data_IF_894011486247
#
_entry.id   IF_894011486247
#
_cell.length_a   1.000
_cell.length_b   1.000
_cell.length_c   1.000
_cell.angle_alpha   90.00
_cell.angle_beta   90.00
_cell.angle_gamma   90.00
#
_symmetry.space_group_name_H-M   'P 1'
#
loop_
_entity.id
_entity.type
_entity.pdbx_description
1 polymer ?
#
# COMPACT_ATOMS: atom_id res chain seq x y z
N UNK A 1 -17.75 78.50 -27.30
CA UNK A 1 -17.09 78.19 -26.02
C UNK A 1 -17.09 76.40 -25.59
N UNK A 2 -15.76 75.43 -25.83
CA UNK A 2 -16.40 74.70 -25.87
C UNK A 2 -14.53 74.07 -24.90
N UNK A 3 -14.94 73.57 -23.31
CA UNK A 3 -13.71 73.74 -22.65
C UNK A 3 -13.48 72.30 -22.58
N UNK A 4 -11.97 71.89 -22.99
CA UNK A 4 -11.67 70.38 -23.13
C UNK A 4 -10.71 70.17 -21.71
N UNK A 5 -11.89 68.98 -21.02
CA UNK A 5 -11.27 68.43 -20.08
C UNK A 5 -10.00 67.35 -19.93
N UNK A 6 -8.95 67.95 -20.15
CA UNK A 6 -7.82 66.57 -19.94
C UNK A 6 -7.51 66.15 -18.88
N UNK A 7 -8.17 64.34 -18.89
CA UNK A 7 -7.36 63.95 -18.37
C UNK A 7 -6.35 63.45 -17.97
N UNK A 8 -5.63 63.27 -16.78
CA UNK A 8 -4.35 62.73 -17.05
C UNK A 8 -4.33 61.18 -16.09
N UNK A 9 -4.48 60.51 -16.92
CA UNK A 9 -4.31 58.99 -16.06
C UNK A 9 -2.68 58.84 -16.02
N UNK A 10 -2.61 58.83 -14.77
CA UNK A 10 -1.47 58.49 -13.79
C UNK A 10 -1.32 56.82 -13.50
N UNK A 11 -0.86 56.51 -14.77
CA UNK A 11 -0.44 54.88 -14.15
C UNK A 11 0.75 54.39 -13.35
N UNK A 12 -0.06 53.57 -12.29
CA UNK A 12 1.08 53.59 -10.89
C UNK A 12 1.65 52.40 -11.60
N UNK A 13 2.44 52.26 -11.82
CA UNK A 13 3.49 50.78 -12.06
C UNK A 13 3.58 50.17 -10.76
N UNK A 14 2.76 49.47 -9.83
CA UNK A 14 2.96 48.76 -9.24
C UNK A 14 4.56 47.25 -9.44
N UNK A 15 5.27 47.98 -9.00
CA UNK A 15 6.83 46.82 -9.66
C UNK A 15 6.13 45.62 -8.49
N UNK A 16 6.07 44.60 -9.04
CA UNK A 16 5.86 43.22 -8.64
C UNK A 16 7.19 42.62 -8.40
N UNK A 17 7.36 42.52 -7.01
CA UNK A 17 8.97 42.19 -6.71
C UNK A 17 9.14 40.84 -7.43
N UNK A 18 10.00 40.85 -8.78
CA UNK A 18 10.34 39.02 -9.05
C UNK A 18 10.99 38.37 -8.20
N UNK A 19 10.24 37.47 -7.91
CA UNK A 19 10.36 36.30 -6.94
C UNK A 19 11.91 36.30 -7.35
N UNK A 20 13.05 36.16 -6.94
CA UNK A 20 13.85 35.93 -7.07
C UNK A 20 14.56 34.02 -6.92
N UNK A 21 14.49 33.42 -8.15
CA UNK A 21 14.08 32.17 -7.98
C UNK A 21 15.49 31.62 -7.67
N UNK A 22 15.49 31.27 -6.55
CA UNK A 22 17.21 30.75 -6.11
C UNK A 22 17.44 29.47 -6.49
N UNK A 23 17.64 29.83 -7.82
CA UNK A 23 18.51 28.54 -8.63
C UNK A 23 19.51 28.24 -7.69
N UNK A 24 19.79 27.71 -6.80
CA UNK A 24 20.85 27.14 -5.96
C UNK A 24 20.48 25.89 -5.50
N UNK A 25 21.11 24.84 -6.59
CA UNK A 25 21.12 23.68 -5.94
C UNK A 25 22.17 23.39 -5.02
N UNK A 26 21.60 23.00 -3.75
CA UNK A 26 22.58 22.88 -2.32
C UNK A 26 24.28 22.29 -2.80
N UNK A 27 24.79 22.55 -2.53
CA UNK A 27 26.23 21.92 -2.63
C UNK A 27 25.91 21.06 -1.13
N UNK A 28 27.94 20.43 -1.39
CA UNK A 28 28.03 19.30 0.06
C UNK A 28 28.41 20.65 0.57
N UNK A 29 29.24 21.44 0.72
CA UNK A 29 29.11 22.68 1.72
C UNK A 29 27.92 23.28 2.16
N UNK A 30 26.97 23.82 1.24
CA UNK A 30 25.47 23.94 2.12
C UNK A 30 25.17 23.01 3.07
N UNK A 31 25.10 21.35 2.19
CA UNK A 31 24.95 20.20 3.74
C UNK A 31 25.41 20.31 4.63
N UNK A 32 27.06 20.23 4.72
CA UNK A 32 27.77 20.69 6.13
C UNK A 32 27.18 21.93 6.48
N UNK A 33 26.72 22.96 6.31
CA UNK A 33 26.09 23.97 6.78
C UNK A 33 24.80 23.92 7.45
N UNK A 34 24.10 22.99 6.83
CA UNK A 34 22.75 22.78 7.26
C UNK A 34 22.91 21.47 8.60
N UNK A 35 23.68 20.69 8.44
CA UNK A 35 24.12 19.86 9.32
C UNK A 35 24.83 20.31 10.87
N UNK A 36 25.44 21.66 10.67
CA UNK A 36 26.05 22.52 11.37
C UNK A 36 24.99 22.76 12.23
N UNK A 37 23.90 23.32 11.36
CA UNK A 37 23.02 24.42 12.49
C UNK A 37 22.37 23.58 13.12
N UNK A 38 21.96 22.79 12.30
CA UNK A 38 20.22 21.58 12.47
C UNK A 38 20.51 20.54 13.44
N UNK A 39 21.56 20.00 12.89
CA UNK A 39 21.88 18.01 13.24
C UNK A 39 22.83 18.44 14.33
N UNK A 40 24.10 18.88 13.96
CA UNK A 40 25.62 18.51 15.30
C UNK A 40 25.00 18.90 16.76
N UNK A 41 24.16 19.62 17.38
CA UNK A 41 23.58 19.93 18.53
C UNK A 41 23.51 18.30 19.37
N UNK A 42 22.59 17.45 18.50
CA UNK A 42 22.56 16.51 19.40
C UNK A 42 23.23 15.04 18.70
N UNK A 43 24.32 15.50 17.17
CA UNK A 43 24.72 14.22 16.85
C UNK A 43 26.31 15.06 16.48
N UNK A 44 26.72 16.02 17.19
CA UNK A 44 28.14 15.90 17.12
C UNK A 44 29.05 15.23 18.06
N UNK A 45 30.38 16.36 18.18
CA UNK A 45 31.24 15.50 19.10
C UNK A 45 30.92 15.59 20.38
N UNK A 46 30.31 16.14 21.08
CA UNK A 46 30.09 16.21 22.64
C UNK A 46 28.74 15.45 22.60
N UNK A 47 27.70 15.35 21.50
CA UNK A 47 26.82 14.14 22.06
C UNK A 47 26.30 13.34 21.11
N UNK A 48 26.13 12.20 20.66
CA UNK A 48 25.70 11.35 19.94
C UNK A 48 24.44 10.71 20.32
N UNK A 49 23.03 11.05 19.71
CA UNK A 49 22.47 10.78 20.03
C UNK A 49 21.85 9.35 19.22
N UNK A 50 21.47 8.26 19.85
CA UNK A 50 20.96 7.49 18.99
C UNK A 50 22.34 6.56 18.02
N UNK A 51 23.54 7.08 18.75
CA UNK A 51 24.75 6.34 18.46
C UNK A 51 25.40 6.80 17.19
N UNK A 52 24.62 8.56 16.44
CA UNK A 52 24.86 9.48 15.14
C UNK A 52 25.78 10.33 15.27
N UNK A 53 27.22 10.06 14.96
CA UNK A 53 28.48 10.88 14.89
C UNK A 53 27.95 11.79 13.49
N UNK A 54 27.48 12.98 13.28
CA UNK A 54 26.99 13.71 11.84
C UNK A 54 28.50 14.77 11.91
N UNK A 55 29.40 14.94 12.73
CA UNK A 55 30.35 16.09 12.57
C UNK A 55 31.54 15.21 11.72
N UNK A 56 31.71 14.12 11.51
CA UNK A 56 32.53 13.46 11.16
C UNK A 56 32.02 12.32 9.90
N UNK A 57 31.09 12.71 9.76
CA UNK A 57 30.12 11.94 8.28
C UNK A 57 30.91 12.50 6.63
N UNK A 58 31.08 10.98 6.05
CA UNK A 58 31.59 11.10 4.59
C UNK A 58 30.70 11.45 3.66
N UNK A 59 30.95 11.55 2.50
CA UNK A 59 30.71 12.53 1.82
C UNK A 59 31.12 11.68 0.76
N UNK A 60 31.47 10.67 0.43
CA UNK A 60 31.75 9.59 -0.25
C UNK A 60 30.58 8.64 -0.48
N UNK A 61 29.90 8.82 -1.10
CA UNK A 61 28.57 7.60 -1.19
C UNK A 61 29.06 6.38 -1.63
N UNK A 62 29.66 6.51 -2.28
CA UNK A 62 30.25 4.90 -3.23
C UNK A 62 30.71 3.97 -1.85
N UNK A 63 30.86 4.45 -0.62
CA UNK A 63 31.19 3.84 0.30
C UNK A 63 29.99 2.97 1.45
N UNK A 64 29.93 1.87 1.20
CA UNK A 64 28.44 1.55 1.86
C UNK A 64 28.15 1.74 3.10
N UNK A 65 29.16 1.68 3.96
CA UNK A 65 28.89 2.76 5.30
C UNK A 65 28.59 4.42 5.28
N UNK A 66 28.53 4.61 3.98
CA UNK A 66 28.16 6.13 3.70
C UNK A 66 27.14 5.92 3.41
N UNK A 67 26.66 5.26 2.57
CA UNK A 67 25.56 5.39 1.63
C UNK A 67 24.43 4.82 3.01
N UNK A 68 24.37 3.92 3.78
CA UNK A 68 23.86 3.42 4.34
C UNK A 68 23.20 4.41 5.69
N UNK A 69 24.21 5.28 6.00
CA UNK A 69 24.13 6.64 6.80
C UNK A 69 23.18 7.49 6.29
N UNK A 70 23.76 7.84 5.36
CA UNK A 70 23.09 8.96 4.59
C UNK A 70 21.44 8.66 3.90
N UNK A 71 21.25 7.24 3.96
CA UNK A 71 20.11 6.65 3.62
C UNK A 71 19.38 7.36 5.28
N UNK A 72 19.73 6.96 5.96
CA UNK A 72 18.78 7.14 7.28
C UNK A 72 18.68 8.41 7.46
N UNK A 73 19.46 9.50 7.31
CA UNK A 73 19.67 10.80 7.32
C UNK A 73 18.51 11.21 5.96
N UNK A 74 18.39 11.15 5.29
CA UNK A 74 17.11 11.01 4.39
C UNK A 74 15.84 10.72 4.42
N UNK A 75 15.86 9.38 5.12
CA UNK A 75 14.32 8.74 6.00
C UNK A 75 13.72 9.96 7.11
N UNK A 76 14.79 10.57 7.91
CA UNK A 76 14.73 11.15 9.11
C UNK A 76 14.07 12.34 8.64
N UNK A 77 14.82 12.83 7.73
CA UNK A 77 14.22 14.51 6.97
C UNK A 77 13.53 14.78 6.15
N UNK A 78 12.94 13.38 5.75
CA UNK A 78 11.95 13.00 4.65
C UNK A 78 10.52 12.83 4.83
N UNK A 79 10.38 12.53 6.21
CA UNK A 79 9.23 12.35 7.25
C UNK A 79 8.72 13.09 8.32
N UNK A 80 10.43 14.04 8.58
CA UNK A 80 10.33 15.31 9.16
C UNK A 80 10.60 14.74 10.87
N UNK A 81 11.18 13.21 11.24
CA UNK A 81 11.08 13.17 12.24
C UNK A 81 12.73 14.01 13.19
N UNK A 82 13.47 14.63 12.24
CA UNK A 82 14.41 15.51 12.93
C UNK A 82 14.79 16.61 11.71
N UNK A 83 15.17 17.81 12.57
CA UNK A 83 14.87 17.88 13.66
C UNK A 83 13.73 17.57 14.64
N UNK A 84 13.81 16.82 15.74
CA UNK A 84 12.67 16.76 16.72
C UNK A 84 11.65 17.67 16.17
N UNK A 85 10.50 17.43 16.70
CA UNK A 85 9.44 19.06 16.08
C UNK A 85 9.05 19.50 17.37
N UNK A 86 9.99 19.34 18.93
CA UNK A 86 10.17 20.06 20.08
C UNK A 86 11.20 20.81 19.88
N UNK A 87 12.41 20.55 19.04
CA UNK A 87 13.67 21.76 19.19
C UNK A 87 13.06 23.05 18.39
N UNK A 88 13.31 23.69 19.34
CA UNK A 88 13.33 25.15 18.49
C UNK A 88 14.17 25.91 17.35
N UNK A 89 14.86 25.47 17.07
CA UNK A 89 15.27 25.19 15.80
C UNK A 89 15.28 23.89 14.51
N UNK A 90 14.15 24.76 13.66
CA UNK A 90 13.87 24.07 12.92
C UNK A 90 14.22 24.17 11.62
N UNK A 91 14.49 24.19 10.21
CA UNK A 91 14.86 24.29 8.90
C UNK A 91 13.72 24.33 8.32
N UNK A 92 13.07 25.67 7.57
CA UNK A 92 12.64 26.13 6.36
C UNK A 92 12.08 24.64 5.78
N UNK A 93 11.15 24.61 5.32
CA UNK A 93 10.73 23.49 4.33
C UNK A 93 11.66 23.36 3.03
N UNK A 94 11.95 24.99 2.67
CA UNK A 94 12.66 25.01 1.72
C UNK A 94 14.33 24.78 2.06
N UNK A 95 15.09 24.53 3.08
CA UNK A 95 16.15 24.38 3.33
C UNK A 95 15.92 23.08 3.47
N UNK A 96 15.08 22.16 4.17
CA UNK A 96 14.80 20.56 4.40
C UNK A 96 14.88 20.11 3.00
N UNK A 97 13.94 20.55 1.87
CA UNK A 97 13.86 20.03 1.03
C UNK A 97 14.99 20.15 -0.12
N UNK A 98 16.19 21.32 -0.07
CA UNK A 98 17.26 21.47 -0.78
C UNK A 98 18.10 20.49 -0.27
N UNK A 99 18.23 19.99 0.75
CA UNK A 99 18.95 19.53 1.38
C UNK A 99 18.62 17.47 1.14
N UNK A 100 17.23 17.43 0.92
CA UNK A 100 16.82 16.06 0.69
C UNK A 100 17.17 15.73 -0.75
N UNK A 101 17.15 16.61 -1.86
CA UNK A 101 17.28 16.32 -3.33
C UNK A 101 18.44 16.33 -3.38
N UNK A 102 19.47 17.28 -2.04
CA UNK A 102 20.79 16.89 -3.22
C UNK A 102 21.76 15.32 -2.40
N UNK A 103 20.82 14.86 -1.13
CA UNK A 103 21.44 13.56 -0.82
C UNK A 103 20.35 12.19 -1.95
N UNK A 104 19.25 12.44 -2.53
CA UNK A 104 18.65 11.62 -2.92
C UNK A 104 19.52 11.81 -4.64
N UNK A 105 20.04 12.27 -4.89
CA UNK A 105 20.65 12.73 -5.82
C UNK A 105 21.74 11.88 -5.55
N UNK A 106 23.12 12.10 -4.50
CA UNK A 106 24.00 11.70 -4.36
C UNK A 106 24.19 10.59 -4.69
N UNK A 107 22.95 9.58 -3.59
CA UNK A 107 22.67 8.18 -3.46
C UNK A 107 22.14 7.60 -4.64
N UNK A 108 21.78 8.31 -5.89
CA UNK A 108 21.58 7.56 -7.19
C UNK A 108 22.53 7.34 -7.28
N UNK A 109 23.20 8.64 -7.68
CA UNK A 109 24.61 8.50 -8.42
C UNK A 109 25.70 7.64 -8.14
N UNK A 110 25.76 7.57 -6.86
CA UNK A 110 26.44 5.96 -6.25
C UNK A 110 25.73 4.69 -6.47
N UNK A 111 24.74 4.85 -6.64
CA UNK A 111 23.61 3.42 -7.17
C UNK A 111 23.23 2.53 -5.90
N UNK A 112 23.19 3.90 -4.54
CA UNK A 112 22.38 3.58 -3.72
C UNK A 112 21.14 3.71 -3.26
N UNK A 113 20.62 4.64 -3.98
CA UNK A 113 19.13 5.57 -4.02
C UNK A 113 18.13 4.51 -4.05
N UNK A 114 18.21 3.39 -5.24
CA UNK A 114 16.86 2.42 -5.50
C UNK A 114 16.22 1.68 -4.23
N UNK A 115 17.15 0.91 -3.29
CA UNK A 115 16.90 -0.02 -2.01
C UNK A 115 15.98 1.56 -1.28
N UNK A 116 16.08 2.90 -1.26
CA UNK A 116 15.30 3.79 -0.40
C UNK A 116 14.35 4.18 -1.13
N UNK A 117 14.37 4.35 -2.70
CA UNK A 117 12.86 4.52 -3.05
C UNK A 117 12.08 3.04 -3.26
N UNK A 118 12.75 2.10 -3.37
CA UNK A 118 11.64 1.31 -2.77
C UNK A 118 10.64 0.78 -1.71
N UNK A 119 12.08 1.17 -0.54
CA UNK A 119 11.42 0.99 1.21
C UNK A 119 10.58 2.13 0.98
N UNK A 120 10.73 3.47 0.50
CA UNK A 120 9.88 4.58 0.60
C UNK A 120 7.59 4.00 -0.20
N UNK A 121 8.15 2.94 -1.32
CA UNK A 121 6.67 2.02 -1.77
C UNK A 121 6.14 1.39 -0.80
N UNK A 122 6.98 0.53 0.27
CA UNK A 122 6.51 -0.12 1.31
C UNK A 122 5.41 0.23 1.73
N UNK A 123 4.56 -0.54 2.26
CA UNK A 123 2.91 -0.23 3.17
C UNK A 123 2.83 0.48 4.63
N UNK A 124 4.48 0.13 4.95
CA UNK A 124 4.92 0.91 6.44
C UNK A 124 5.19 2.35 6.53
N UNK A 125 5.46 2.57 5.62
CA UNK A 125 5.61 4.15 4.88
C UNK A 125 4.55 5.38 4.29
N UNK A 126 3.53 4.58 4.06
CA UNK A 126 2.34 5.26 3.79
C UNK A 126 2.33 5.58 2.37
N UNK A 127 1.80 6.74 2.02
CA UNK A 127 2.06 7.55 0.58
C UNK A 127 2.82 8.61 0.98
N UNK A 128 3.70 8.83 1.30
CA UNK A 128 4.77 10.08 1.31
C UNK A 128 4.48 10.78 -0.30
N UNK A 129 4.24 12.06 -0.63
CA UNK A 129 3.68 12.53 -1.51
C UNK A 129 5.22 14.03 -1.29
N UNK A 130 5.79 14.19 -2.15
CA UNK A 130 6.81 15.29 -2.41
C UNK A 130 5.63 16.62 -2.88
N UNK A 131 5.05 17.29 -2.14
CA UNK A 131 3.36 18.43 -2.46
C UNK A 131 4.40 19.37 -3.28
N UNK A 132 5.38 19.97 -2.72
CA UNK A 132 6.10 20.70 -3.71
C UNK A 132 6.30 20.14 -5.00
N UNK A 133 6.66 19.23 -5.59
CA UNK A 133 7.06 18.59 -6.66
C UNK A 133 5.59 18.68 -7.23
N UNK A 134 4.81 17.77 -6.57
CA UNK A 134 3.67 17.30 -7.03
C UNK A 134 2.78 18.93 -8.07
N UNK A 135 3.19 19.95 -6.79
CA UNK A 135 1.68 21.25 -7.56
C UNK A 135 2.83 22.02 -8.10
N UNK A 136 4.36 22.05 -8.27
CA UNK A 136 4.88 22.78 -8.79
C UNK A 136 4.43 22.78 -10.62
N UNK A 137 4.25 21.69 -11.02
CA UNK A 137 3.77 21.48 -12.52
C UNK A 137 5.30 20.64 -13.26
N UNK A 138 6.23 20.18 -12.21
CA UNK A 138 7.10 19.70 -12.87
C UNK A 138 6.81 18.73 -13.16
N UNK A 139 6.10 17.58 -12.90
CA UNK A 139 5.75 16.57 -13.03
C UNK A 139 4.59 16.49 -14.37
N UNK A 140 5.23 16.31 -15.17
CA UNK A 140 4.13 16.13 -16.53
C UNK A 140 3.64 14.55 -16.85
N UNK A 141 4.49 13.79 -16.29
CA UNK A 141 3.38 12.31 -16.20
C UNK A 141 2.67 12.37 -15.58
N UNK A 142 1.02 11.67 -16.43
CA UNK A 142 -0.13 11.47 -15.24
C UNK A 142 0.33 10.11 -14.05
N UNK A 143 -0.54 10.88 -12.73
CA UNK A 143 -0.14 10.09 -11.47
C UNK A 143 -0.59 8.41 -11.53
N UNK A 144 0.63 7.50 -11.63
CA UNK A 144 0.10 6.20 -10.92
C UNK A 144 -0.18 5.30 -9.63
N UNK A 145 -0.29 4.24 -9.27
CA UNK A 145 -0.14 3.58 -8.17
C UNK A 145 0.86 2.36 -8.56
N UNK A 146 1.93 1.47 -7.51
CA UNK A 146 2.28 0.54 -7.79
C UNK A 146 1.49 -0.08 -7.91
N UNK A 147 1.46 -0.95 -8.13
CA UNK A 147 0.79 -2.73 -7.86
C UNK A 147 0.53 -3.05 -6.45
N UNK A 148 -0.59 -3.31 -6.29
CA UNK A 148 -0.57 -3.15 -4.84
C UNK A 148 -1.25 -4.67 -4.24
N UNK A 149 -1.09 -5.20 -2.65
CA UNK A 149 -1.80 -6.26 -2.50
C UNK A 149 -1.86 -5.60 -0.78
N UNK A 150 -3.71 -5.59 -0.39
CA UNK A 150 -4.12 -4.98 0.06
C UNK A 150 -4.63 -6.39 1.18
N UNK A 151 -4.27 -6.70 2.52
CA UNK A 151 -4.74 -7.34 3.29
C UNK A 151 -5.84 -6.58 3.53
N UNK A 152 -7.44 -7.61 3.46
CA UNK A 152 -8.83 -7.08 4.36
C UNK A 152 -8.42 -6.63 5.49
N UNK A 153 -9.10 -5.59 6.17
CA UNK A 153 -9.33 -4.93 7.79
C UNK A 153 -10.70 -6.30 8.65
N UNK A 154 -10.23 -6.00 9.65
CA UNK A 154 -10.99 -6.61 10.34
C UNK A 154 -13.01 -6.55 10.20
N UNK A 155 -13.48 -5.12 9.61
CA UNK A 155 -14.62 -4.73 9.58
C UNK A 155 -14.84 -5.47 7.81
N UNK A 156 -14.21 -5.41 7.10
CA UNK A 156 -14.30 -5.72 5.61
C UNK A 156 -14.38 -7.55 5.72
N UNK A 157 -13.70 -7.76 6.62
CA UNK A 157 -13.56 -9.40 7.07
C UNK A 157 -14.74 -9.96 7.62
N UNK A 158 -15.60 -9.54 8.18
CA UNK A 158 -16.81 -9.36 9.32
C UNK A 158 -17.92 -9.33 8.26
N UNK A 159 -17.69 -8.79 6.98
CA UNK A 159 -19.01 -8.46 6.07
C UNK A 159 -19.14 -9.95 5.29
N UNK A 160 -18.28 -10.34 4.95
CA UNK A 160 -17.72 -11.31 3.82
C UNK A 160 -19.04 -12.58 4.58
N UNK A 161 -19.50 -12.51 5.95
CA UNK A 161 -20.27 -13.29 5.88
C UNK A 161 -20.15 -15.02 6.29
N UNK A 162 -19.00 -15.21 7.09
CA UNK A 162 -18.59 -16.48 7.09
C UNK A 162 -19.00 -16.95 8.57
N UNK A 163 -20.14 -16.25 8.85
CA UNK A 163 -20.74 -17.01 10.23
C UNK A 163 -19.86 -16.01 11.32
N UNK A 164 -20.34 -16.69 12.73
CA UNK A 164 -19.81 -16.04 13.85
C UNK A 164 -18.27 -16.27 14.04
N UNK A 165 -17.51 -16.67 12.97
CA UNK A 165 -15.91 -16.86 12.79
C UNK A 165 -14.72 -15.38 13.28
N UNK A 166 -14.19 -15.36 14.18
CA UNK A 166 -13.99 -14.27 14.44
C UNK A 166 -12.77 -14.02 13.96
N UNK A 167 -12.79 -12.96 13.25
CA UNK A 167 -12.12 -11.88 12.13
C UNK A 167 -9.88 -12.63 12.44
N UNK A 168 -9.68 -13.85 11.43
CA UNK A 168 -8.17 -13.89 11.11
C UNK A 168 -7.29 -12.73 12.13
N UNK A 169 -7.90 -11.03 12.29
CA UNK A 169 -6.91 -10.29 12.16
C UNK A 169 -7.20 -9.31 13.29
N UNK A 170 -7.59 -9.82 14.23
CA UNK A 170 -8.46 -9.36 15.74
C UNK A 170 -7.34 -8.83 16.71
N UNK A 171 -6.39 -9.33 16.53
CA UNK A 171 -5.63 -9.26 17.25
C UNK A 171 -4.74 -7.72 17.45
N UNK A 172 -5.49 -7.13 16.88
CA UNK A 172 -5.13 -5.68 16.72
C UNK A 172 -4.49 -4.55 17.83
N UNK A 173 -3.01 -4.60 18.03
CA UNK A 173 -2.58 -3.84 19.43
C UNK A 173 -3.53 -2.65 20.02
N UNK A 174 -4.64 -2.75 20.45
CA UNK A 174 -5.49 -2.07 21.00
C UNK A 174 -4.17 -0.72 21.54
N UNK A 175 -3.08 -0.94 22.10
CA UNK A 175 -2.23 -0.49 22.78
C UNK A 175 -1.55 1.00 22.07
N UNK A 176 -2.25 1.02 20.84
CA UNK A 176 -1.67 2.17 20.04
C UNK A 176 -2.52 2.87 19.38
N UNK A 177 -4.13 2.57 19.31
CA UNK A 177 -5.21 3.32 18.90
C UNK A 177 -5.46 2.69 17.35
N UNK A 178 -4.46 2.15 16.80
CA UNK A 178 -4.92 1.78 15.49
C UNK A 178 -5.00 0.52 14.91
N UNK A 179 -6.00 0.36 14.31
CA UNK A 179 -6.90 -0.70 14.14
C UNK A 179 -5.89 -1.51 12.80
N UNK A 180 -5.09 -0.74 12.25
CA UNK A 180 -4.67 -2.06 10.73
C UNK A 180 -3.71 -1.23 10.29
N UNK A 181 -3.05 -2.00 9.80
CA UNK A 181 -1.44 -1.48 9.20
C UNK A 181 -1.08 -2.13 8.37
N UNK A 182 -0.59 -1.74 7.42
CA UNK A 182 -0.28 -2.25 6.22
C UNK A 182 1.18 -3.19 6.53
N UNK A 183 1.92 -2.54 7.92
CA UNK A 183 2.59 -3.54 8.28
C UNK A 183 2.48 -5.14 8.75
N UNK A 184 1.43 -5.50 9.21
CA UNK A 184 0.79 -6.24 9.29
C UNK A 184 0.08 -7.05 7.67
N UNK A 185 0.53 -7.03 6.66
CA UNK A 185 -0.14 -7.34 5.22
C UNK A 185 0.21 -8.95 4.74
N UNK A 186 1.47 -8.64 5.66
CA UNK A 186 1.93 -10.59 5.70
C UNK A 186 0.87 -11.68 6.19
N UNK A 187 0.89 -12.11 5.45
CA UNK A 187 -0.37 -13.97 5.92
C UNK A 187 1.12 -14.93 6.67
N UNK A 188 0.81 -14.64 7.79
CA UNK A 188 1.83 -16.03 7.82
C UNK A 188 1.00 -17.42 8.90
N UNK A 189 1.83 -18.05 9.20
CA UNK A 189 1.70 -19.82 10.15
C UNK A 189 0.03 -19.39 10.89
N UNK A 190 0.08 -18.51 11.91
CA UNK A 190 -1.28 -18.21 12.50
C UNK A 190 -2.16 -17.70 11.33
N UNK A 191 -2.14 -17.06 10.49
CA UNK A 191 -3.12 -16.57 9.48
C UNK A 191 -3.51 -17.82 8.98
N UNK A 192 -3.00 -18.40 8.15
CA UNK A 192 -3.09 -20.18 7.75
C UNK A 192 -4.61 -20.47 8.39
N UNK A 193 -3.67 -20.59 9.41
CA UNK A 193 -4.26 -21.55 11.02
C UNK A 193 -6.00 -21.07 11.16
N UNK A 194 -5.92 -19.87 11.35
CA UNK A 194 -6.87 -19.38 11.74
C UNK A 194 -8.14 -19.11 10.35
N UNK A 195 -7.33 -19.27 8.69
CA UNK A 195 -8.19 -19.39 7.80
C UNK A 195 -9.38 -20.33 7.97
N UNK A 196 -8.48 -21.78 8.35
CA UNK A 196 -9.06 -22.92 8.34
C UNK A 196 -10.08 -23.21 9.45
N UNK A 197 -9.88 -22.59 10.74
CA UNK A 197 -10.58 -22.66 11.20
C UNK A 197 -11.89 -21.61 10.90
N UNK A 198 -11.73 -20.72 10.32
CA UNK A 198 -12.66 -19.21 9.64
C UNK A 198 -13.37 -20.61 8.80
N UNK A 199 -13.20 -21.62 7.69
CA UNK A 199 -13.54 -22.18 7.00
C UNK A 199 -14.07 -23.16 7.48
N UNK A 200 -13.90 -23.77 8.79
CA UNK A 200 -14.82 -24.96 9.03
C UNK A 200 -15.49 -24.45 10.15
N UNK A 201 -15.64 -23.28 10.40
CA UNK A 201 -16.94 -22.40 11.21
C UNK A 201 -18.10 -22.22 10.11
N UNK A 202 -17.32 -21.77 9.32
CA UNK A 202 -18.27 -21.39 7.88
C UNK A 202 -19.37 -23.14 7.27
N UNK A 203 -18.03 -23.71 7.07
CA UNK A 203 -18.98 -24.79 6.78
C UNK A 203 -20.03 -25.64 7.71
N UNK A 204 -19.56 -25.59 9.30
CA UNK A 204 -20.50 -26.49 10.31
C UNK A 204 -21.64 -25.30 10.20
N UNK A 205 -21.49 -23.44 10.18
CA UNK A 205 -22.66 -23.34 9.99
C UNK A 205 -24.43 -23.76 9.06
N UNK A 206 -23.38 -23.79 8.03
CA UNK A 206 -24.37 -24.42 6.86
C UNK A 206 -24.99 -25.37 6.56
N UNK A 207 -23.68 -26.39 7.39
CA UNK A 207 -24.54 -27.63 7.64
C UNK A 207 -25.41 -27.88 8.76
N UNK A 208 -25.68 -27.18 9.71
CA UNK A 208 -26.62 -26.94 10.50
C UNK A 208 -27.90 -26.23 9.85
N UNK A 209 -27.56 -25.31 9.17
CA UNK A 209 -28.90 -25.03 8.59
C UNK A 209 -29.33 -26.04 7.51
N UNK A 210 -28.95 -27.12 7.20
CA UNK A 210 -29.54 -28.09 5.87
C UNK A 210 -28.73 -27.60 4.49
N UNK A 211 -27.78 -26.83 4.61
CA UNK A 211 -27.30 -26.46 3.30
C UNK A 211 -26.77 -27.90 2.41
N UNK A 212 -26.30 -28.89 3.03
CA UNK A 212 -25.62 -29.99 2.42
C UNK A 212 -26.63 -30.75 2.39
N UNK A 213 -27.35 -30.74 2.72
CA UNK A 213 -28.52 -32.51 2.40
C UNK A 213 -28.47 -33.15 1.49
N UNK A 214 -28.68 -32.57 0.09
CA UNK A 214 -28.38 -32.98 -0.97
C UNK A 214 -27.16 -33.58 -1.66
N UNK A 215 -25.99 -32.99 -1.25
CA UNK A 215 -24.76 -33.34 -0.89
C UNK A 215 -24.66 -34.57 0.01
N UNK A 216 -24.81 -35.13 0.79
CA UNK A 216 -25.13 -36.01 2.08
C UNK A 216 -25.62 -37.09 1.18
N UNK A 217 -26.59 -36.76 0.20
CA UNK A 217 -27.18 -38.05 -0.29
C UNK A 217 -26.75 -38.54 -1.06
N UNK A 218 -26.20 -40.11 -0.54
CA UNK A 218 -25.21 -41.37 -1.78
C UNK A 218 -26.04 -41.42 -2.67
N UNK A 219 -27.10 -41.54 -2.67
CA UNK A 219 -27.99 -41.58 -4.14
C UNK A 219 -27.83 -41.24 -4.97
N UNK A 220 -27.96 -39.43 -4.83
CA UNK A 220 -27.82 -38.87 -5.61
C UNK A 220 -26.42 -38.55 -6.47
N UNK A 221 -26.92 -38.84 -7.81
CA UNK A 221 -25.36 -38.87 -8.73
C UNK A 221 -25.78 -36.99 -9.02
N UNK A 222 -24.50 -36.37 -9.44
CA UNK A 222 -24.08 -35.30 -9.67
C UNK A 222 -23.50 -35.17 -11.12
N UNK A 223 -23.80 -34.75 -11.97
CA UNK A 223 -23.41 -34.46 -13.15
C UNK A 223 -22.15 -33.73 -12.83
N UNK A 224 -21.45 -33.61 -14.15
CA UNK A 224 -20.50 -32.22 -14.25
C UNK A 224 -21.09 -30.82 -14.31
N UNK A 225 -21.84 -30.87 -14.47
CA UNK A 225 -22.83 -29.28 -14.67
C UNK A 225 -23.52 -28.89 -13.35
N UNK A 226 -23.59 -29.93 -12.45
CA UNK A 226 -23.89 -29.68 -11.38
C UNK A 226 -22.79 -29.36 -10.34
N UNK A 227 -21.70 -29.98 -10.46
CA UNK A 227 -20.06 -29.56 -10.10
C UNK A 227 -19.39 -28.30 -9.96
N UNK A 228 -19.81 -27.70 -11.55
CA UNK A 228 -19.48 -26.79 -12.12
C UNK A 228 -19.96 -25.23 -11.43
N UNK A 229 -21.45 -25.51 -11.31
CA UNK A 229 -21.92 -25.03 -10.68
C UNK A 229 -21.49 -24.62 -8.62
N UNK A 230 -21.96 -25.70 -8.41
CA UNK A 230 -20.97 -25.64 -7.05
C UNK A 230 -19.64 -24.76 -7.21
N UNK A 231 -18.96 -25.23 -7.59
CA UNK A 231 -17.60 -24.53 -7.66
C UNK A 231 -17.59 -23.15 -8.14
N UNK A 232 -18.81 -22.49 -9.20
CA UNK A 232 -18.85 -21.33 -9.23
C UNK A 232 -19.76 -20.71 -8.29
N UNK A 233 -20.09 -21.28 -7.29
CA UNK A 233 -20.96 -20.37 -6.37
C UNK A 233 -20.13 -20.58 -5.41
N UNK A 234 -19.60 -21.44 -4.93
CA UNK A 234 -18.58 -21.51 -3.68
C UNK A 234 -17.82 -20.41 -3.85
N UNK A 235 -17.36 -19.96 -5.03
CA UNK A 235 -15.98 -19.17 -5.39
C UNK A 235 -16.35 -18.17 -5.58
N UNK A 236 -17.54 -17.43 -5.79
CA UNK A 236 -18.41 -16.49 -5.38
C UNK A 236 -18.21 -16.04 -3.82
N UNK A 237 -18.86 -17.36 -3.22
CA UNK A 237 -18.92 -16.65 -1.64
C UNK A 237 -17.92 -16.39 -0.72
N UNK A 238 -16.89 -17.00 -1.69
CA UNK A 238 -15.34 -16.95 -1.03
C UNK A 238 -14.76 -15.53 -1.01
N UNK A 239 -14.23 -16.16 -2.70
CA UNK A 239 -13.61 -14.97 -3.09
C UNK A 239 -14.13 -13.89 -3.13
N UNK A 240 -15.22 -13.77 -4.14
CA UNK A 240 -16.46 -12.42 -3.98
C UNK A 240 -16.48 -12.53 -5.49
N UNK A 241 -16.07 -13.15 -6.45
CA UNK A 241 -16.11 -12.94 -7.70
C UNK A 241 -16.49 -14.49 -8.18
N UNK A 242 -16.91 -14.53 -9.37
CA UNK A 242 -17.34 -15.86 -10.09
C UNK A 242 -15.05 -16.42 -10.80
N UNK A 243 -15.29 -17.36 -10.58
CA UNK A 243 -13.54 -17.84 -11.53
C UNK A 243 -13.60 -18.28 -12.88
N UNK A 244 -12.16 -17.38 -13.30
CA UNK A 244 -11.76 -17.65 -14.34
C UNK A 244 -12.04 -19.11 -15.05
N UNK A 245 -12.06 -19.26 -16.40
CA UNK A 245 -11.84 -20.83 -16.51
C UNK A 245 -10.83 -21.27 -16.39
N UNK A 246 -9.63 -21.22 -16.37
CA UNK A 246 -8.64 -21.80 -15.77
C UNK A 246 -8.74 -22.17 -14.44
N UNK A 247 -8.91 -21.35 -13.35
CA UNK A 247 -9.51 -21.76 -12.05
C UNK A 247 -10.66 -22.57 -11.55
N UNK A 248 -11.76 -22.20 -12.49
CA UNK A 248 -12.94 -22.85 -12.63
C UNK A 248 -12.23 -24.72 -13.07
N UNK A 249 -11.67 -24.91 -13.89
CA UNK A 249 -11.31 -26.40 -13.91
C UNK A 249 -10.31 -26.55 -13.24
N UNK A 250 -9.16 -25.98 -12.57
CA UNK A 250 -8.71 -26.51 -11.30
C UNK A 250 -9.29 -26.90 -10.30
N UNK A 251 -10.70 -26.34 -9.99
CA UNK A 251 -11.19 -26.06 -8.59
C UNK A 251 -12.58 -27.38 -8.78
N UNK A 252 -12.57 -27.54 -10.35
CA UNK A 252 -13.43 -28.59 -10.79
C UNK A 252 -12.83 -30.00 -10.14
N UNK A 253 -11.46 -29.93 -10.89
CA UNK A 253 -10.48 -30.93 -10.77
C UNK A 253 -9.86 -31.80 -9.58
N UNK A 254 -10.00 -30.86 -8.84
CA UNK A 254 -9.69 -30.98 -7.26
C UNK A 254 -11.20 -31.41 -6.82
N UNK A 255 -12.14 -31.11 -7.15
CA UNK A 255 -13.35 -31.41 -6.41
C UNK A 255 -13.35 -32.92 -6.80
N UNK A 256 -13.73 -33.20 -7.76
CA UNK A 256 -13.95 -34.52 -8.65
C UNK A 256 -12.50 -35.48 -8.25
N UNK A 257 -11.32 -35.49 -7.68
CA UNK A 257 -10.44 -35.96 -7.13
C UNK A 257 -10.87 -36.24 -5.50
N UNK A 258 -11.37 -35.13 -4.47
CA UNK A 258 -11.65 -35.15 -3.33
C UNK A 258 -13.01 -36.10 -3.34
N UNK A 259 -14.00 -36.02 -4.32
CA UNK A 259 -15.37 -36.85 -4.01
C UNK A 259 -14.79 -38.35 -4.69
N UNK A 260 -14.06 -38.65 -5.01
CA UNK A 260 -13.40 -40.42 -5.46
C UNK A 260 -13.32 -40.32 -3.94
N UNK A 261 -12.60 -39.87 -2.85
CA UNK A 261 -11.37 -39.92 -1.69
C UNK A 261 -12.67 -40.45 -0.89
N UNK A 262 -13.32 -39.51 -0.34
CA UNK A 262 -14.01 -38.64 0.56
C UNK A 262 -15.61 -39.13 0.45
N UNK A 263 -15.80 -39.03 -1.12
CA UNK A 263 -17.06 -38.85 -1.43
C UNK A 263 -17.89 -37.35 -1.61
N UNK A 264 -18.98 -37.06 -2.10
CA UNK A 264 -19.77 -36.13 -2.53
C UNK A 264 -18.82 -34.38 -1.26
N UNK A 265 -20.07 -34.88 -0.04
CA UNK A 265 -20.35 -33.99 1.07
C UNK A 265 -18.33 -33.58 0.92
N UNK A 266 -17.96 -34.41 1.71
CA UNK A 266 -16.29 -34.48 2.02
C UNK A 266 -15.33 -33.81 0.80
N UNK A 267 -15.53 -34.17 -0.08
CA UNK A 267 -15.42 -33.74 -1.34
C UNK A 267 -15.05 -31.93 -1.42
N UNK A 268 -16.32 -31.69 -0.97
CA UNK A 268 -17.02 -30.19 -1.39
C UNK A 268 -16.23 -29.68 -0.70
N UNK A 269 -17.02 -29.80 0.93
CA UNK A 269 -16.31 -29.28 1.97
C UNK A 269 -14.56 -29.04 1.98
N UNK A 270 -13.88 -29.78 1.69
CA UNK A 270 -12.47 -30.26 1.32
C UNK A 270 -12.75 -28.84 0.22
N UNK A 271 -12.81 -28.96 -1.08
CA UNK A 271 -12.66 -27.63 -2.07
C UNK A 271 -12.81 -26.21 -1.25
N UNK A 272 -14.00 -26.67 -0.44
CA UNK A 272 -14.38 -25.32 -0.28
C UNK A 272 -13.28 -24.34 0.79
N UNK A 273 -12.57 -25.00 1.62
CA UNK A 273 -11.55 -24.53 2.26
C UNK A 273 -10.01 -24.46 1.55
N UNK A 274 -10.29 -25.31 0.50
CA UNK A 274 -8.88 -24.40 -0.65
C UNK A 274 -9.39 -23.35 -1.26
N UNK A 275 -10.32 -22.80 -1.14
CA UNK A 275 -10.70 -21.28 -1.72
C UNK A 275 -10.59 -20.62 -0.76
N UNK A 276 -10.38 -21.25 0.97
CA UNK A 276 -10.63 -19.79 1.95
C UNK A 276 -8.96 -19.99 1.95
N UNK A 277 -8.21 -20.94 1.45
CA UNK A 277 -6.44 -20.26 1.25
C UNK A 277 -6.43 -19.75 0.45
N UNK A 278 -7.14 -19.43 -0.55
CA UNK A 278 -6.86 -18.61 -1.47
C UNK A 278 -6.26 -17.10 -1.33
N UNK A 279 -5.03 -16.37 -1.58
CA UNK A 279 -5.21 -15.39 -1.70
C UNK A 279 -5.88 -14.00 -1.44
N UNK A 280 -6.86 -14.29 -2.21
CA UNK A 280 -8.03 -13.48 -2.70
C UNK A 280 -9.28 -13.60 -1.59
N UNK A 281 -9.04 -14.61 -0.68
CA UNK A 281 -9.99 -14.87 0.58
C UNK A 281 -9.24 -13.56 1.65
N UNK A 282 -8.44 -13.10 1.71
CA UNK A 282 -7.96 -11.93 2.99
C UNK A 282 -7.15 -11.20 1.99
N UNK A 283 -6.90 -10.85 0.85
CA UNK A 283 -6.39 -9.73 0.16
C UNK A 283 -7.63 -9.44 -1.37
N UNK A 284 -7.17 -7.57 -1.09
CA UNK A 284 -7.44 -7.52 -2.55
C UNK A 284 -6.64 -7.12 -3.28
N UNK A 285 -6.37 -8.07 -4.25
CA UNK A 285 -5.79 -7.21 -5.54
C UNK A 285 -5.56 -5.96 -6.33
N UNK A 286 -4.85 -5.29 -6.59
CA UNK A 286 -4.34 -4.29 -7.58
C UNK A 286 -3.18 -4.34 -8.19
N UNK A 287 -3.21 -5.31 -9.04
CA UNK A 287 -1.81 -5.64 -9.88
C UNK A 287 -2.27 -5.12 -11.26
N UNK A 288 -2.94 -4.27 -11.89
CA UNK A 288 -3.32 -3.66 -13.25
C UNK A 288 -3.16 -4.79 -13.99
N UNK A 289 -3.73 -6.19 -13.86
CA UNK A 289 -4.17 -6.69 -14.95
C UNK A 289 -4.80 -6.17 -16.04
N UNK A 290 -5.56 -5.53 -16.19
CA UNK A 290 -6.24 -4.80 -17.29
C UNK A 290 -5.27 -4.02 -18.52
N UNK A 291 -5.80 -3.36 -19.11
CA UNK A 291 -4.82 -2.49 -20.58
C UNK A 291 -4.18 -1.55 -19.92
N UNK A 292 -2.72 -1.73 -21.09
CA UNK A 292 -1.62 -0.88 -20.89
C UNK A 292 -2.09 0.64 -21.63
N UNK A 293 -1.77 1.67 -20.94
CA UNK A 293 -2.16 2.97 -21.73
C UNK A 293 -0.59 3.26 -22.10
N UNK A 294 -0.76 4.34 -23.14
CA UNK A 294 0.08 5.43 -23.89
C UNK A 294 1.66 5.72 -22.84
N UNK A 295 0.96 5.47 -21.47
CA UNK A 295 2.49 5.91 -20.45
C UNK A 295 3.29 4.76 -19.95
N UNK A 296 2.49 3.40 -20.64
CA UNK A 296 3.07 2.01 -19.91
C UNK A 296 2.34 1.95 -18.58
N UNK A 297 1.67 2.51 -18.55
CA UNK A 297 0.50 2.36 -17.20
C UNK A 297 -0.51 1.40 -17.14
N UNK A 298 -0.42 0.40 -16.41
CA UNK A 298 -1.87 -0.87 -16.62
C UNK A 298 -2.84 -0.14 -15.90
N UNK A 299 -4.15 -0.44 -16.85
CA UNK A 299 -5.22 -0.28 -15.70
C UNK A 299 -5.61 -1.37 -14.96
N UNK A 300 -6.73 -0.93 -13.65
CA UNK A 300 -6.94 -1.95 -12.95
C UNK A 300 -8.25 -2.91 -14.00
N UNK A 301 -7.62 -4.29 -14.41
CA UNK A 301 -9.17 -5.32 -14.80
C UNK A 301 -11.01 -4.70 -14.55
N UNK A 302 -11.75 -5.04 -14.59
CA UNK A 302 -13.06 -4.89 -14.52
C UNK A 302 -13.29 -5.39 -13.16
N UNK A 303 -12.92 -6.69 -12.64
CA UNK A 303 -13.07 -7.15 -11.48
C UNK A 303 -12.17 -6.56 -10.33
N UNK A 304 -10.99 -6.21 -10.64
CA UNK A 304 -10.11 -5.59 -9.97
C UNK A 304 -10.68 -3.98 -9.40
N UNK A 305 -11.26 -3.49 -10.38
CA UNK A 305 -11.98 -1.99 -10.35
C UNK A 305 -13.07 -2.36 -9.60
N UNK A 306 -13.89 -3.14 -10.00
CA UNK A 306 -15.36 -3.71 -9.09
C UNK A 306 -14.82 -3.23 -7.27
N UNK A 307 -14.31 -4.25 -7.03
CA UNK A 307 -13.51 -4.13 -5.15
C UNK A 307 -13.02 -3.38 -5.21
N UNK A 308 -12.06 -2.14 -5.76
CA UNK A 308 -11.43 -1.22 -5.43
C UNK A 308 -12.70 0.20 -4.83
N UNK A 309 -13.55 -0.22 -5.70
CA UNK A 309 -14.33 0.90 -5.27
C UNK A 309 -15.45 0.50 -5.16
N UNK A 310 -15.88 -0.59 -4.51
CA UNK A 310 -16.60 -1.52 -3.56
C UNK A 310 -16.37 -1.25 -1.91
N UNK A 311 -15.08 -1.73 -2.33
CA UNK A 311 -14.39 -1.40 -0.66
C UNK A 311 -14.35 -0.31 -0.03
N UNK A 312 -14.07 0.57 -1.01
CA UNK A 312 -13.59 2.08 -1.07
C UNK A 312 -14.89 2.76 -0.18
N UNK A 313 -16.30 2.10 -0.87
CA UNK A 313 -17.62 3.34 -0.49
C UNK A 313 -18.19 2.60 0.47
N UNK A 314 -18.59 1.32 0.44
CA UNK A 314 -19.03 0.39 1.47
C UNK A 314 -18.53 -0.85 2.37
N UNK A 315 -17.13 -0.96 2.27
CA UNK A 315 -16.20 -1.58 3.56
C UNK A 315 -16.97 -3.35 2.51
N UNK A 316 -17.34 -3.35 1.62
CA UNK A 316 -17.88 -4.76 1.27
C UNK A 316 -17.58 -5.03 -0.35
N UNK A 317 -17.56 -6.20 -0.40
CA UNK A 317 -17.57 -6.50 -1.98
C UNK A 317 -18.36 -6.66 -2.95
N UNK A 318 -18.25 -6.49 -3.97
CA UNK A 318 -18.91 -5.88 -5.06
C UNK A 318 -20.23 -6.92 -5.06
N UNK A 319 -21.63 -6.88 -5.64
CA UNK A 319 -22.50 -7.33 -5.63
C UNK A 319 -22.44 -8.44 -7.05
#
# INVERSE_FOLDING_TARGET
MMRVVQVFLVTLIVGIPKARAIDGAVGADGVRQFLKTHCLRCHGEEKQKGKLALHQVDFDFTRANTGELWLKVLEQLTVGDMPPPDEERQPSDSERNSVIEWIDRALLTAGSGDAYRKKLLAPEYGNWVNHQKLFSGEIKTPSFSPARLWRFNSEIFSHKGFGNAKSPFSYVTSERGVRDYAAMSVADQSTVQMMMIVADSFLVARDKRGEFKELADAGKELNDSDLTELVRREHMRVIGRYPVQEEQEKYLTFLKQNIETGGHLDGFKTTVKAMFLSPESIYRMEFGLGKVDTHGRRHLSPNELAHAVAYALTDQGPD
#
